data_IF_544406785680
#
_entry.id   IF_544406785680
#
_cell.length_a   1.000
_cell.length_b   1.000
_cell.length_c   1.000
_cell.angle_alpha   90.00
_cell.angle_beta   90.00
_cell.angle_gamma   90.00
#
_symmetry.space_group_name_H-M   'P 1'
#
loop_
_entity.id
_entity.type
_entity.pdbx_description
1 polymer ?
#
# COMPACT_ATOMS: atom_id res chain seq x y z
N UNK A 1 10.26 24.30 -2.78
CA UNK A 1 10.71 25.58 -3.69
C UNK A 1 11.94 26.99 -3.26
N UNK A 2 12.97 27.43 -4.73
CA UNK A 2 13.62 28.00 -4.61
C UNK A 2 13.02 29.41 -5.01
N UNK A 3 13.11 30.45 -3.81
CA UNK A 3 12.48 31.77 -4.10
C UNK A 3 14.09 32.69 -4.49
N UNK A 4 13.45 33.82 -5.86
CA UNK A 4 14.50 35.34 -5.64
C UNK A 4 13.65 35.70 -4.92
N UNK A 5 14.71 36.82 -4.05
CA UNK A 5 14.57 38.15 -3.51
C UNK A 5 15.00 39.26 -4.39
N UNK A 6 14.07 40.35 -4.67
CA UNK A 6 14.44 41.51 -5.65
C UNK A 6 16.00 41.89 -5.50
N UNK A 7 16.32 42.05 -4.30
CA UNK A 7 17.45 42.97 -4.08
C UNK A 7 18.08 42.22 -2.44
N UNK A 8 19.67 42.51 -2.54
CA UNK A 8 20.59 41.70 -3.73
C UNK A 8 19.94 40.10 -4.39
N UNK A 9 20.00 39.86 -5.13
CA UNK A 9 19.22 38.83 -6.05
C UNK A 9 20.22 37.48 -5.80
N UNK A 10 19.22 36.88 -4.36
CA UNK A 10 20.05 35.63 -3.71
C UNK A 10 18.97 34.97 -3.91
N UNK A 11 19.77 33.61 -4.29
CA UNK A 11 18.22 32.04 -4.18
C UNK A 11 18.32 31.78 -3.13
N UNK A 12 17.37 31.01 -2.43
CA UNK A 12 17.30 30.46 -1.06
C UNK A 12 16.44 29.46 -1.34
N UNK A 13 17.04 28.56 -0.68
CA UNK A 13 15.86 27.10 -0.55
C UNK A 13 15.53 27.26 0.75
N UNK A 14 14.08 27.25 0.98
CA UNK A 14 12.89 27.52 1.93
C UNK A 14 13.44 25.98 2.86
N UNK A 15 13.54 26.72 4.18
CA UNK A 15 13.20 25.27 5.30
C UNK A 15 12.17 25.69 5.72
N UNK A 16 11.37 26.27 6.19
CA UNK A 16 10.09 26.52 6.69
C UNK A 16 9.13 27.24 6.45
N UNK A 17 7.97 27.41 6.67
CA UNK A 17 7.21 28.09 7.19
C UNK A 17 6.86 28.89 8.40
N UNK A 18 7.33 30.01 8.91
CA UNK A 18 6.84 30.24 10.25
C UNK A 18 5.25 30.48 10.37
N UNK A 19 5.38 29.14 10.93
CA UNK A 19 3.38 29.31 11.37
C UNK A 19 3.16 29.66 12.85
N UNK A 20 3.94 30.32 13.44
CA UNK A 20 3.33 31.65 14.75
C UNK A 20 2.27 32.48 14.55
N UNK A 21 0.99 32.43 14.64
CA UNK A 21 -0.25 33.27 14.87
C UNK A 21 0.08 34.38 15.20
N UNK A 22 1.47 35.35 15.35
CA UNK A 22 1.20 36.87 15.94
C UNK A 22 2.52 37.29 15.94
N UNK A 23 3.61 37.22 15.02
CA UNK A 23 4.70 38.16 15.19
C UNK A 23 4.72 37.98 13.56
N UNK A 24 4.32 39.51 13.47
CA UNK A 24 5.40 40.30 12.13
C UNK A 24 6.51 41.21 12.88
N UNK A 25 6.24 40.67 14.00
CA UNK A 25 7.82 41.55 14.83
C UNK A 25 8.88 40.68 15.22
N UNK A 26 9.33 39.77 13.71
CA UNK A 26 10.59 38.86 13.88
C UNK A 26 11.69 40.02 13.56
N UNK A 27 12.06 40.16 15.17
CA UNK A 27 13.42 41.04 15.50
C UNK A 27 14.66 40.23 15.49
N UNK A 28 15.97 40.60 14.23
CA UNK A 28 16.88 40.08 14.07
C UNK A 28 18.09 41.72 14.59
N UNK A 29 19.33 41.16 14.63
CA UNK A 29 19.98 41.93 15.08
C UNK A 29 21.28 42.15 13.17
N UNK A 30 21.01 43.36 12.77
CA UNK A 30 21.32 43.57 11.43
C UNK A 30 23.55 43.59 12.00
N UNK A 31 24.20 43.86 10.47
CA UNK A 31 25.38 43.73 10.41
C UNK A 31 25.96 44.41 11.20
N UNK A 32 24.95 45.93 11.78
CA UNK A 32 26.16 46.98 12.40
C UNK A 32 25.26 46.96 13.75
N UNK A 33 24.43 45.83 14.51
CA UNK A 33 24.44 45.39 15.86
C UNK A 33 23.04 46.48 15.61
N UNK A 34 22.50 46.88 15.15
CA UNK A 34 21.24 47.01 15.57
C UNK A 34 20.01 46.38 15.21
N UNK A 35 19.11 46.09 16.50
CA UNK A 35 17.98 45.70 16.71
C UNK A 35 16.51 46.13 15.77
N UNK A 36 16.18 45.67 14.44
CA UNK A 36 15.02 45.67 13.82
C UNK A 36 13.93 44.76 13.21
N UNK A 37 13.29 45.46 12.90
CA UNK A 37 12.01 44.10 12.32
C UNK A 37 12.42 44.29 10.83
N UNK A 38 11.87 42.60 10.26
CA UNK A 38 12.26 42.47 8.98
C UNK A 38 11.33 43.57 8.52
N UNK A 39 10.51 43.71 8.63
CA UNK A 39 9.41 45.17 8.08
C UNK A 39 10.20 46.59 8.04
N UNK A 40 10.89 46.63 9.41
CA UNK A 40 11.78 48.01 9.24
C UNK A 40 12.97 47.75 8.67
N UNK A 41 13.67 46.42 8.32
CA UNK A 41 14.85 46.41 7.76
C UNK A 41 14.82 46.92 6.20
N UNK A 42 13.38 46.07 5.91
CA UNK A 42 13.16 46.47 4.48
C UNK A 42 12.66 47.75 4.09
N UNK A 43 12.25 48.39 5.03
CA UNK A 43 11.83 50.34 4.39
C UNK A 43 12.95 50.59 5.00
N UNK A 44 13.99 50.89 5.92
CA UNK A 44 15.17 51.67 5.82
C UNK A 44 16.06 51.18 5.20
N UNK A 45 16.35 49.93 4.71
CA UNK A 45 17.56 49.78 3.98
C UNK A 45 17.31 49.33 2.77
N UNK A 46 16.14 48.92 1.74
CA UNK A 46 15.55 49.37 0.43
C UNK A 46 15.30 49.96 0.36
N UNK A 47 14.51 51.15 1.07
CA UNK A 47 13.02 51.70 0.86
C UNK A 47 11.91 50.80 0.14
N UNK A 48 11.37 49.94 0.86
CA UNK A 48 10.02 49.20 0.42
C UNK A 48 9.36 49.34 1.47
N UNK A 49 8.07 49.85 1.39
CA UNK A 49 6.95 49.61 1.82
C UNK A 49 6.17 48.15 1.90
N UNK A 50 6.46 47.15 2.50
CA UNK A 50 5.64 46.10 2.41
C UNK A 50 4.17 46.01 2.60
N UNK A 51 3.31 45.66 1.73
CA UNK A 51 2.01 45.85 2.07
C UNK A 51 1.14 44.49 2.21
N UNK A 52 1.79 43.30 2.44
CA UNK A 52 0.97 42.36 3.26
C UNK A 52 2.50 42.14 4.38
N UNK A 53 1.94 43.03 5.19
CA UNK A 53 2.59 43.19 6.83
C UNK A 53 1.88 42.16 7.68
N UNK A 54 1.00 41.46 6.85
CA UNK A 54 -0.13 40.65 7.62
C UNK A 54 0.70 39.10 7.72
N UNK A 55 1.32 38.59 6.46
CA UNK A 55 1.67 37.36 6.50
C UNK A 55 3.10 36.75 7.26
N UNK A 56 3.16 36.01 7.57
CA UNK A 56 4.36 35.30 8.20
C UNK A 56 6.05 34.98 7.18
N UNK A 57 6.92 35.56 7.64
CA UNK A 57 8.04 35.60 6.89
C UNK A 57 8.72 34.08 6.58
N UNK A 58 9.16 33.83 5.45
CA UNK A 58 9.84 32.62 5.15
C UNK A 58 11.34 32.43 5.67
N UNK A 59 11.61 31.35 6.38
CA UNK A 59 12.84 30.93 6.81
C UNK A 59 13.60 30.67 5.70
N UNK A 60 14.60 30.93 5.58
CA UNK A 60 15.75 30.90 4.74
C UNK A 60 17.66 30.39 5.52
N UNK A 61 18.00 30.16 4.83
CA UNK A 61 19.47 30.03 5.92
C UNK A 61 19.80 29.16 6.60
N UNK A 62 20.84 28.82 7.54
CA UNK A 62 21.12 27.84 8.54
C UNK A 62 20.65 28.37 10.06
N UNK A 63 20.42 27.48 10.93
CA UNK A 63 20.04 28.00 12.09
C UNK A 63 21.09 28.64 12.89
N UNK A 64 22.43 29.01 12.32
CA UNK A 64 23.20 29.64 12.97
C UNK A 64 23.43 31.04 12.28
N UNK A 65 23.00 30.95 10.94
CA UNK A 65 22.40 32.08 10.35
C UNK A 65 21.41 32.19 9.33
N UNK A 66 20.14 32.65 10.38
CA UNK A 66 18.37 32.22 9.74
C UNK A 66 19.01 33.60 8.61
N UNK A 67 17.98 33.58 7.61
CA UNK A 67 17.64 34.84 6.49
C UNK A 67 15.78 35.05 6.74
N UNK A 68 15.51 35.89 6.77
CA UNK A 68 13.67 36.02 6.87
C UNK A 68 13.27 37.18 5.63
N UNK A 69 12.86 36.47 5.09
CA UNK A 69 12.10 36.79 3.48
C UNK A 69 10.67 37.05 3.53
N UNK A 70 10.37 38.28 3.46
CA UNK A 70 8.43 38.95 2.97
C UNK A 70 8.25 37.53 1.95
N UNK A 71 7.25 37.24 2.55
CA UNK A 71 6.29 36.38 1.03
C UNK A 71 5.82 36.93 0.24
N UNK A 72 5.39 38.27 0.19
CA UNK A 72 5.36 39.19 -1.33
C UNK A 72 6.95 39.52 -1.88
N UNK A 73 7.83 38.86 -1.31
CA UNK A 73 8.74 39.18 -2.08
C UNK A 73 9.48 37.95 -2.81
N UNK A 74 8.86 36.67 -2.75
CA UNK A 74 9.46 35.25 -3.46
C UNK A 74 8.42 35.34 -4.25
N UNK A 75 9.70 35.19 -5.69
CA UNK A 75 9.09 34.42 -6.79
C UNK A 75 9.80 32.92 -7.18
N UNK A 76 8.96 32.50 -7.96
CA UNK A 76 9.27 31.14 -8.11
C UNK A 76 10.64 31.41 -9.26
N UNK A 77 11.76 30.66 -8.90
CA UNK A 77 13.07 30.83 -9.84
C UNK A 77 12.72 30.59 -11.35
N UNK A 78 12.66 31.48 -12.38
CA UNK A 78 12.29 30.61 -13.68
C UNK A 78 13.70 30.59 -14.53
N UNK A 79 13.71 29.05 -14.05
CA UNK A 79 14.95 28.42 -14.58
C UNK A 79 15.26 28.36 -15.84
N UNK A 80 14.64 28.70 -17.04
CA UNK A 80 14.31 28.49 -18.31
C UNK A 80 14.78 30.08 -18.59
N UNK A 81 14.89 30.97 -17.68
CA UNK A 81 15.41 32.36 -17.76
C UNK A 81 17.09 32.39 -17.22
N UNK A 82 17.25 31.60 -16.31
CA UNK A 82 18.71 31.71 -15.52
C UNK A 82 19.75 32.02 -16.51
N UNK A 83 19.99 33.27 -16.34
CA UNK A 83 21.14 33.12 -17.19
C UNK A 83 22.37 32.22 -17.05
N UNK A 84 22.79 32.28 -15.31
CA UNK A 84 24.13 30.97 -15.10
C UNK A 84 23.89 29.93 -15.92
N UNK A 85 22.63 29.44 -16.00
CA UNK A 85 21.92 28.24 -16.37
C UNK A 85 22.44 28.39 -18.22
N UNK A 86 21.26 29.03 -18.70
CA UNK A 86 21.82 29.61 -20.23
C UNK A 86 22.76 29.50 -20.62
N UNK A 87 23.52 30.66 -20.61
CA UNK A 87 24.81 31.51 -20.96
C UNK A 87 26.63 30.98 -20.41
N UNK A 88 26.25 30.52 -19.01
CA UNK A 88 27.47 30.45 -18.62
C UNK A 88 27.95 28.84 -18.73
N UNK A 89 26.29 27.93 -18.72
CA UNK A 89 27.00 26.50 -18.38
C UNK A 89 26.11 25.85 -20.00
N UNK A 90 26.17 27.05 -20.81
CA UNK A 90 25.35 26.00 -22.00
C UNK A 90 24.07 25.09 -22.27
N UNK A 91 23.51 25.05 -21.17
CA UNK A 91 22.48 24.14 -21.19
C UNK A 91 21.45 24.75 -21.63
N UNK A 92 20.16 24.19 -22.56
CA UNK A 92 19.36 24.81 -23.35
C UNK A 92 17.97 23.95 -22.88
N UNK A 93 17.07 24.05 -22.22
CA UNK A 93 15.85 23.42 -21.87
C UNK A 93 14.75 23.69 -23.18
N UNK A 94 14.44 22.14 -23.22
CA UNK A 94 13.34 21.95 -24.51
C UNK A 94 11.82 22.16 -23.98
N UNK A 95 10.85 23.02 -24.45
CA UNK A 95 9.55 23.60 -23.73
C UNK A 95 8.48 22.50 -24.20
N UNK A 96 8.99 21.26 -24.82
CA UNK A 96 8.38 19.90 -25.11
C UNK A 96 8.49 18.81 -24.25
N UNK A 97 7.45 18.11 -23.93
CA UNK A 97 8.18 16.64 -23.36
C UNK A 97 8.79 15.73 -24.75
N UNK A 98 9.86 15.36 -24.42
CA UNK A 98 10.47 14.04 -24.70
C UNK A 98 9.64 13.20 -25.66
N UNK A 99 9.39 13.39 -26.91
CA UNK A 99 8.93 11.97 -28.05
C UNK A 99 9.75 11.10 -27.71
N UNK A 100 9.17 9.68 -27.28
CA UNK A 100 9.78 8.43 -27.45
C UNK A 100 8.55 7.32 -28.10
N UNK A 101 9.56 6.49 -29.22
CA UNK A 101 8.55 5.63 -29.84
C UNK A 101 8.77 4.39 -28.99
N UNK A 102 7.18 4.09 -28.59
CA UNK A 102 7.13 3.18 -27.47
C UNK A 102 5.79 2.06 -28.18
N UNK A 103 6.36 0.22 -27.55
CA UNK A 103 5.27 -0.58 -28.24
C UNK A 103 4.76 -1.35 -27.04
N UNK A 104 3.01 -1.69 -28.04
CA UNK A 104 2.12 -2.42 -26.92
C UNK A 104 2.32 -3.80 -27.40
N UNK A 105 2.82 -4.67 -26.53
CA UNK A 105 3.11 -5.74 -25.95
C UNK A 105 1.33 -6.83 -26.27
N UNK A 106 1.04 -7.28 -26.82
CA UNK A 106 0.16 -8.31 -26.89
C UNK A 106 0.16 -8.96 -25.53
N UNK A 107 -1.55 -9.01 -24.69
CA UNK A 107 -1.69 -9.50 -23.84
C UNK A 107 -1.38 -10.86 -23.83
N UNK A 108 -1.05 -11.91 -22.80
CA UNK A 108 -0.74 -13.08 -22.91
C UNK A 108 -2.34 -13.93 -22.63
N UNK A 109 -2.46 -14.92 -23.10
CA UNK A 109 -3.75 -15.77 -23.14
C UNK A 109 -3.28 -16.47 -21.60
N UNK A 110 -4.39 -16.39 -20.90
CA UNK A 110 -4.87 -17.35 -19.79
C UNK A 110 -6.23 -18.72 -19.86
N UNK A 111 -4.94 -19.27 -19.45
CA UNK A 111 -5.69 -20.86 -19.27
C UNK A 111 -6.27 -21.05 -18.08
N UNK A 112 -7.29 -21.40 -17.91
CA UNK A 112 -8.21 -22.03 -16.89
C UNK A 112 -9.48 -23.47 -17.32
N UNK A 113 -9.43 -23.91 -15.66
CA UNK A 113 -9.77 -25.50 -15.68
C UNK A 113 -10.74 -25.86 -17.05
N UNK A 114 -11.02 -26.71 -17.49
CA UNK A 114 -11.63 -26.70 -18.94
C UNK A 114 -13.49 -27.38 -18.13
N UNK A 115 -13.80 -27.36 -17.09
CA UNK A 115 -15.08 -27.36 -16.26
C UNK A 115 -15.75 -26.79 -16.36
N UNK A 116 -14.70 -25.35 -16.73
CA UNK A 116 -15.72 -24.03 -16.61
C UNK A 116 -16.54 -23.74 -17.72
N UNK A 117 -17.31 -22.81 -18.28
CA UNK A 117 -18.18 -22.50 -19.17
C UNK A 117 -17.05 -21.66 -20.45
N UNK A 118 -16.01 -21.33 -19.56
CA UNK A 118 -15.53 -20.37 -20.27
C UNK A 118 -13.15 -20.96 -19.74
N UNK A 119 -12.87 -22.04 -20.43
CA UNK A 119 -11.42 -22.39 -20.08
C UNK A 119 -10.08 -21.75 -20.72
N UNK A 120 -10.13 -20.33 -21.23
CA UNK A 120 -9.44 -19.52 -21.33
C UNK A 120 -9.85 -18.03 -21.76
N UNK A 121 -9.20 -16.84 -21.33
CA UNK A 121 -9.46 -15.76 -21.90
C UNK A 121 -8.21 -14.81 -22.41
N UNK A 122 -8.67 -13.66 -23.17
CA UNK A 122 -7.91 -12.69 -23.59
C UNK A 122 -7.65 -11.49 -22.92
N UNK A 123 -6.94 -11.59 -21.90
CA UNK A 123 -7.07 -10.16 -21.30
C UNK A 123 -6.94 -8.84 -22.22
N UNK A 124 -8.42 -7.97 -21.61
CA UNK A 124 -8.57 -6.19 -22.15
C UNK A 124 -8.11 -5.05 -21.62
N UNK A 125 -7.08 -4.68 -22.45
CA UNK A 125 -6.28 -3.32 -21.28
C UNK A 125 -5.92 -3.83 -19.97
N UNK A 126 -5.34 -5.37 -20.17
CA UNK A 126 -4.89 -5.22 -18.06
C UNK A 126 -5.99 -6.06 -17.76
N UNK A 127 -6.53 -6.24 -17.93
CA UNK A 127 -7.90 -6.50 -16.90
C UNK A 127 -9.11 -7.76 -17.75
N UNK A 128 -9.52 -8.80 -16.86
CA UNK A 128 -10.12 -9.69 -16.80
C UNK A 128 -10.98 -9.95 -15.68
N UNK A 129 -12.00 -11.34 -15.68
CA UNK A 129 -12.87 -11.50 -14.62
C UNK A 129 -12.61 -12.94 -14.60
N UNK A 130 -13.66 -13.75 -13.37
CA UNK A 130 -13.76 -14.97 -12.72
C UNK A 130 -15.19 -15.63 -13.04
N UNK A 131 -15.87 -14.48 -13.90
CA UNK A 131 -16.69 -15.01 -14.49
C UNK A 131 -17.03 -16.11 -15.51
N UNK A 132 -17.68 -16.97 -15.65
CA UNK A 132 -18.32 -18.56 -15.74
C UNK A 132 -16.64 -19.57 -16.32
N UNK A 133 -15.62 -19.32 -15.29
CA UNK A 133 -14.69 -19.58 -15.02
C UNK A 133 -14.24 -20.30 -14.13
N UNK A 134 -13.31 -21.34 -14.06
CA UNK A 134 -13.15 -22.18 -12.89
C UNK A 134 -11.22 -22.23 -12.72
N UNK A 135 -10.71 -22.21 -11.00
CA UNK A 135 -9.60 -21.70 -10.65
C UNK A 135 -8.99 -23.36 -11.95
N UNK A 136 -7.71 -22.84 -12.24
CA UNK A 136 -7.03 -24.18 -13.60
C UNK A 136 -6.52 -25.55 -12.45
N UNK A 137 -6.38 -24.94 -11.21
CA UNK A 137 -6.21 -26.48 -10.02
C UNK A 137 -6.75 -25.98 -8.57
N UNK A 138 -7.79 -25.97 -8.21
CA UNK A 138 -8.63 -25.84 -7.45
C UNK A 138 -7.78 -26.60 -6.03
N UNK A 139 -7.51 -26.14 -5.00
CA UNK A 139 -6.75 -26.61 -3.83
C UNK A 139 -8.15 -27.28 -3.05
N UNK A 140 -7.76 -28.22 -2.10
CA UNK A 140 -8.22 -28.94 -1.34
C UNK A 140 -8.57 -28.57 0.40
N UNK A 141 -9.97 -28.15 0.87
CA UNK A 141 -9.75 -27.64 2.11
C UNK A 141 -11.35 -28.74 2.65
N UNK A 142 -10.81 -29.52 3.76
CA UNK A 142 -11.51 -30.16 4.52
C UNK A 142 -11.19 -29.99 5.87
N UNK A 143 -10.48 -29.58 6.73
CA UNK A 143 -10.34 -28.81 8.03
C UNK A 143 -9.96 -27.73 8.30
N UNK A 144 -11.36 -26.73 8.31
CA UNK A 144 -11.17 -25.72 8.16
C UNK A 144 -12.35 -25.21 9.94
N UNK A 145 -12.03 -24.07 9.95
CA UNK A 145 -13.00 -23.57 11.23
C UNK A 145 -12.82 -21.85 10.58
N UNK A 146 -13.76 -21.03 11.55
CA UNK A 146 -13.81 -19.80 11.40
C UNK A 146 -14.10 -18.96 13.22
N UNK A 147 -13.18 -17.90 13.33
CA UNK A 147 -13.80 -17.21 14.81
C UNK A 147 -13.84 -16.06 14.36
N UNK A 148 -14.58 -15.42 14.68
CA UNK A 148 -15.46 -13.82 14.70
C UNK A 148 -14.75 -13.04 16.06
N UNK A 149 -14.18 -12.08 15.77
CA UNK A 149 -14.09 -10.89 16.50
C UNK A 149 -14.62 -9.88 16.40
N UNK A 150 -15.30 -9.50 16.04
CA UNK A 150 -16.28 -8.15 15.57
C UNK A 150 -17.43 -8.75 16.50
N UNK A 151 -17.66 -7.47 17.36
CA UNK A 151 -18.55 -7.30 18.10
C UNK A 151 -19.93 -7.05 17.93
N UNK A 152 -19.95 -5.89 16.55
CA UNK A 152 -21.09 -5.76 15.79
C UNK A 152 -21.91 -6.31 14.74
N UNK A 153 -21.21 -7.63 14.52
CA UNK A 153 -22.15 -8.73 13.86
C UNK A 153 -23.44 -9.58 14.55
N UNK A 154 -24.00 -9.35 14.04
CA UNK A 154 -25.05 -10.48 14.19
C UNK A 154 -24.73 -11.60 14.18
N UNK A 155 -25.38 -12.49 15.46
CA UNK A 155 -24.77 -13.90 15.43
C UNK A 155 -24.76 -14.94 14.52
N UNK A 156 -25.78 -14.45 13.37
CA UNK A 156 -25.77 -15.31 12.25
C UNK A 156 -25.01 -14.66 11.01
N UNK A 157 -24.31 -13.91 10.98
CA UNK A 157 -23.79 -13.03 9.90
C UNK A 157 -22.26 -13.95 9.58
N UNK A 158 -21.54 -14.51 10.95
CA UNK A 158 -20.18 -14.91 10.53
C UNK A 158 -20.85 -16.87 9.57
N UNK A 159 -21.80 -17.45 9.91
CA UNK A 159 -21.95 -18.59 9.52
C UNK A 159 -22.35 -17.90 8.20
N UNK A 160 -23.94 -17.07 7.66
CA UNK A 160 -23.48 -16.82 6.60
C UNK A 160 -22.65 -16.61 5.62
N UNK A 161 -21.79 -16.03 5.82
CA UNK A 161 -20.60 -15.41 5.56
C UNK A 161 -19.68 -16.74 5.22
N UNK A 162 -19.43 -17.68 6.08
CA UNK A 162 -18.83 -19.13 5.84
C UNK A 162 -19.45 -19.84 4.61
N UNK A 163 -20.89 -20.25 4.71
CA UNK A 163 -21.55 -20.50 4.03
C UNK A 163 -21.04 -20.28 2.28
N UNK A 164 -21.68 -18.98 2.72
CA UNK A 164 -21.35 -18.45 1.19
C UNK A 164 -20.03 -17.99 0.22
N UNK A 165 -19.24 -18.12 1.73
CA UNK A 165 -17.78 -18.00 0.97
C UNK A 165 -17.16 -19.66 0.59
N UNK A 166 -17.86 -20.86 1.05
CA UNK A 166 -17.31 -21.97 0.89
C UNK A 166 -18.26 -22.49 -0.60
N UNK A 167 -19.59 -22.30 -0.58
CA UNK A 167 -19.82 -22.08 -2.00
C UNK A 167 -18.93 -21.43 -3.26
N UNK A 168 -19.05 -20.05 -2.90
CA UNK A 168 -18.37 -19.78 -3.75
C UNK A 168 -16.55 -20.21 -4.27
N UNK A 169 -16.04 -20.84 -3.02
CA UNK A 169 -14.86 -21.73 -3.35
C UNK A 169 -14.94 -22.91 -4.44
N UNK A 170 -16.29 -23.41 -4.10
CA UNK A 170 -17.34 -24.74 -4.79
C UNK A 170 -17.21 -24.40 -5.81
N UNK A 171 -18.08 -23.76 -6.60
CA UNK A 171 -18.12 -22.99 -7.44
C UNK A 171 -16.95 -22.80 -8.36
N UNK A 172 -15.94 -22.17 -8.01
CA UNK A 172 -15.00 -22.02 -8.61
C UNK A 172 -13.85 -23.13 -8.43
N UNK A 173 -14.52 -24.49 -8.42
CA UNK A 173 -13.67 -25.31 -8.67
C UNK A 173 -12.27 -25.93 -7.69
N UNK A 174 -12.75 -25.29 -6.43
CA UNK A 174 -12.19 -26.03 -4.96
C UNK A 174 -12.78 -27.25 -4.54
N UNK A 175 -12.20 -27.97 -3.65
CA UNK A 175 -13.06 -29.16 -2.74
C UNK A 175 -12.98 -28.39 -1.36
N UNK A 176 -13.98 -27.48 -1.33
CA UNK A 176 -13.97 -26.98 0.24
C UNK A 176 -15.28 -27.46 0.80
N UNK A 177 -14.99 -28.33 1.86
CA UNK A 177 -16.03 -28.94 2.88
C UNK A 177 -16.76 -28.13 3.34
N UNK A 178 -18.44 -28.22 3.34
CA UNK A 178 -19.84 -27.33 3.47
C UNK A 178 -19.30 -27.15 5.35
N UNK A 179 -18.84 -28.06 6.09
CA UNK A 179 -19.26 -28.45 7.47
C UNK A 179 -17.57 -27.74 7.69
N UNK A 180 -17.61 -26.78 8.97
CA UNK A 180 -16.28 -26.38 9.68
C UNK A 180 -15.90 -27.81 10.65
N UNK A 181 -15.08 -28.17 11.09
CA UNK A 181 -14.34 -29.09 11.90
C UNK A 181 -14.67 -28.80 13.19
N UNK A 182 -15.14 -27.59 13.74
CA UNK A 182 -15.23 -27.18 14.74
C UNK A 182 -16.02 -25.90 14.85
N UNK A 183 -17.46 -25.66 15.55
CA UNK A 183 -18.19 -24.58 15.25
C UNK A 183 -17.88 -23.24 15.42
N UNK A 184 -17.71 -22.24 14.32
CA UNK A 184 -17.89 -20.99 14.25
C UNK A 184 -17.75 -20.66 15.81
N UNK A 185 -16.90 -19.90 16.25
CA UNK A 185 -16.81 -19.13 17.95
C UNK A 185 -17.14 -17.87 17.58
N UNK A 186 -17.25 -16.69 18.18
CA UNK A 186 -16.82 -15.84 18.29
C UNK A 186 -16.17 -15.22 19.90
N UNK A 187 -15.17 -14.04 19.44
CA UNK A 187 -14.35 -14.29 20.77
C UNK A 187 -14.40 -12.80 21.31
N UNK A 188 -13.36 -11.78 22.46
CA UNK A 188 -13.71 -10.84 22.24
C UNK A 188 -12.22 -10.24 21.65
N UNK A 189 -12.32 -9.00 20.93
CA UNK A 189 -10.74 -8.63 20.53
C UNK A 189 -9.68 -8.90 21.65
N UNK A 190 -9.51 -8.58 22.72
CA UNK A 190 -9.02 -9.09 23.92
C UNK A 190 -8.00 -9.70 23.83
N UNK A 191 -9.03 -11.22 23.88
CA UNK A 191 -8.32 -12.34 23.77
C UNK A 191 -8.50 -13.01 22.25
N UNK A 192 -7.61 -12.20 21.16
CA UNK A 192 -7.40 -12.92 20.63
C UNK A 192 -6.03 -14.34 20.33
N UNK A 193 -4.88 -14.21 21.45
CA UNK A 193 -4.14 -15.15 21.19
C UNK A 193 -4.83 -16.14 21.65
N UNK A 194 -5.50 -16.10 22.85
CA UNK A 194 -6.24 -17.05 23.76
C UNK A 194 -7.35 -18.04 22.84
N UNK A 195 -8.09 -17.20 22.17
CA UNK A 195 -8.89 -17.74 20.94
C UNK A 195 -8.58 -18.26 19.82
N UNK A 196 -7.09 -18.01 19.34
CA UNK A 196 -6.55 -18.40 18.41
C UNK A 196 -5.82 -19.58 18.65
N UNK A 197 -5.07 -19.92 20.32
CA UNK A 197 -4.81 -21.07 20.61
C UNK A 197 -6.00 -22.18 20.98
N UNK A 198 -7.34 -21.88 21.13
CA UNK A 198 -8.55 -22.72 21.96
C UNK A 198 -8.95 -23.63 20.53
N UNK A 199 -9.26 -22.62 19.47
CA UNK A 199 -9.01 -23.15 17.98
C UNK A 199 -8.48 -24.20 17.53
N UNK A 200 -6.95 -23.98 18.13
CA UNK A 200 -5.96 -24.74 17.30
C UNK A 200 -5.99 -26.31 18.44
N UNK A 201 -6.10 -25.91 19.48
CA UNK A 201 -5.90 -27.49 20.79
C UNK A 201 -7.28 -27.91 20.36
N UNK A 202 -8.62 -27.55 19.64
CA UNK A 202 -9.75 -28.19 19.95
C UNK A 202 -9.67 -28.86 18.78
N UNK A 203 -9.03 -28.51 17.93
CA UNK A 203 -8.96 -29.21 16.28
C UNK A 203 -7.91 -30.51 16.49
N UNK A 204 -7.06 -30.31 17.06
CA UNK A 204 -6.10 -30.85 17.29
C UNK A 204 -6.76 -32.30 18.71
N UNK A 205 -7.43 -32.02 19.15
CA UNK A 205 -8.34 -32.88 20.09
C UNK A 205 -8.63 -34.11 19.63
N UNK A 206 -9.61 -33.30 17.97
CA UNK A 206 -10.54 -33.86 17.13
C UNK A 206 -9.34 -35.19 16.27
N UNK A 207 -8.11 -34.94 16.33
CA UNK A 207 -6.71 -36.04 16.20
C UNK A 207 -6.66 -35.05 14.17
N UNK A 208 -7.15 -33.97 14.00
CA UNK A 208 -6.90 -33.24 12.83
C UNK A 208 -6.15 -32.22 13.02
N UNK A 209 -5.40 -31.86 11.78
CA UNK A 209 -4.70 -30.36 11.67
C UNK A 209 -5.60 -29.73 10.88
N UNK A 210 -5.96 -28.24 11.61
CA UNK A 210 -6.41 -27.57 10.68
C UNK A 210 -6.09 -27.12 9.50
N UNK A 211 -6.74 -26.58 8.37
CA UNK A 211 -5.81 -26.79 7.05
C UNK A 211 -6.14 -25.20 6.37
N UNK A 212 -6.98 -24.36 7.10
CA UNK A 212 -7.84 -23.17 7.05
C UNK A 212 -8.32 -22.37 8.11
N UNK A 213 -8.20 -21.32 8.71
CA UNK A 213 -8.61 -20.59 9.66
C UNK A 213 -9.30 -19.22 8.98
N UNK A 214 -10.65 -19.18 8.89
CA UNK A 214 -11.44 -17.82 8.50
C UNK A 214 -11.50 -17.22 9.66
N UNK A 215 -10.77 -16.01 9.65
CA UNK A 215 -10.84 -15.19 10.93
C UNK A 215 -11.44 -14.00 10.53
N UNK A 216 -12.69 -13.19 10.89
CA UNK A 216 -13.31 -11.99 11.25
C UNK A 216 -12.84 -11.40 11.93
N UNK A 217 -12.06 -9.91 11.35
CA UNK A 217 -11.12 -9.13 12.32
C UNK A 217 -11.89 -8.18 13.23
N UNK A 218 -11.25 -8.16 14.49
CA UNK A 218 -12.63 -6.81 15.20
C UNK A 218 -12.88 -5.76 14.14
N UNK A 219 -13.51 -5.12 14.86
CA UNK A 219 -14.06 -3.66 14.18
C UNK A 219 -13.21 -2.14 13.96
N UNK A 220 -12.02 -2.78 14.85
CA UNK A 220 -11.30 -1.28 14.74
C UNK A 220 -9.44 -1.64 14.27
N UNK A 221 -8.99 -1.29 13.57
CA UNK A 221 -7.57 -1.68 13.03
C UNK A 221 -6.65 -1.98 13.91
N UNK A 222 -5.72 -2.55 13.57
CA UNK A 222 -4.53 -2.71 14.36
C UNK A 222 -3.76 -4.20 15.11
N UNK A 223 -5.10 -4.58 14.91
CA UNK A 223 -5.03 -6.49 15.50
C UNK A 223 -4.63 -7.29 14.06
N UNK A 224 -4.56 -6.97 12.80
CA UNK A 224 -3.97 -7.96 11.77
C UNK A 224 -2.46 -8.62 11.97
N UNK A 225 -1.97 -7.45 12.53
CA UNK A 225 -0.03 -7.65 12.62
C UNK A 225 -0.23 -9.02 13.33
N UNK A 226 -0.66 -9.04 14.43
CA UNK A 226 -0.72 -9.64 16.15
C UNK A 226 -1.26 -11.35 15.58
N UNK A 227 -2.54 -10.84 14.79
CA UNK A 227 -3.20 -12.19 14.62
C UNK A 227 -2.45 -13.36 13.25
N UNK A 228 -1.79 -12.52 12.35
CA UNK A 228 -0.98 -13.14 11.32
C UNK A 228 -0.24 -13.58 12.40
N UNK A 229 1.28 -12.60 13.25
CA UNK A 229 2.09 -13.23 13.70
C UNK A 229 2.02 -14.39 14.36
N UNK A 230 0.93 -14.68 15.10
CA UNK A 230 0.22 -15.95 16.42
C UNK A 230 -0.09 -17.14 15.44
N UNK A 231 -0.74 -16.57 13.92
CA UNK A 231 -0.57 -17.98 13.48
C UNK A 231 0.60 -18.21 12.49
N UNK A 232 1.02 -17.56 11.44
CA UNK A 232 2.23 -18.08 11.19
C UNK A 232 3.08 -18.11 11.82
N UNK A 233 3.79 -18.02 12.67
CA UNK A 233 4.78 -18.34 13.38
C UNK A 233 5.00 -19.30 14.60
N UNK A 234 3.78 -18.70 15.29
CA UNK A 234 3.67 -19.81 16.72
C UNK A 234 2.78 -20.66 16.72
N UNK A 235 1.69 -20.82 15.46
CA UNK A 235 1.00 -22.34 15.59
C UNK A 235 0.52 -22.81 14.30
N UNK A 236 1.01 -21.95 13.12
CA UNK A 236 1.40 -22.64 11.65
C UNK A 236 0.12 -22.74 10.89
N UNK A 237 -0.90 -21.82 11.46
CA UNK A 237 -1.80 -22.11 10.89
C UNK A 237 -2.17 -20.83 9.80
N UNK A 238 -2.71 -21.62 8.62
CA UNK A 238 -2.51 -20.46 7.04
C UNK A 238 -3.84 -20.29 7.80
N UNK A 239 -4.29 -18.69 7.51
CA UNK A 239 -5.26 -18.09 8.08
C UNK A 239 -5.50 -16.99 6.79
N UNK A 240 -7.12 -16.79 6.67
CA UNK A 240 -7.91 -15.80 6.03
C UNK A 240 -8.41 -14.57 6.47
N UNK A 241 -8.15 -13.82 6.97
CA UNK A 241 -8.88 -12.57 7.56
C UNK A 241 -9.57 -11.59 6.50
N UNK A 242 -10.59 -11.22 7.28
CA UNK A 242 -12.02 -10.43 6.37
C UNK A 242 -12.69 -9.59 7.34
N UNK A 243 -12.67 -8.42 6.40
CA UNK A 243 -13.04 -7.21 7.68
C UNK A 243 -14.55 -7.58 7.67
N UNK A 244 -15.07 -6.92 9.03
CA UNK A 244 -16.35 -7.06 9.81
C UNK A 244 -17.67 -6.69 8.24
N UNK A 245 -17.04 -5.35 7.98
CA UNK A 245 -18.19 -5.00 6.93
C UNK A 245 -18.09 -5.39 5.87
N UNK A 246 -17.18 -6.45 5.06
CA UNK A 246 -17.51 -7.41 4.10
C UNK A 246 -17.89 -8.33 4.26
N UNK A 247 -17.60 -9.20 5.32
CA UNK A 247 -18.43 -10.02 6.42
C UNK A 247 -20.38 -10.03 5.87
N UNK A 248 -20.86 -8.40 6.42
CA UNK A 248 -21.74 -8.28 6.55
C UNK A 248 -22.85 -8.38 5.33
N UNK A 249 -21.66 -7.70 4.34
CA UNK A 249 -22.50 -7.52 2.56
C UNK A 249 -22.79 -8.66 2.26
N UNK A 250 -22.20 -9.48 2.25
CA UNK A 250 -22.08 -11.05 1.58
C UNK A 250 -21.92 -10.57 0.34
N UNK A 251 -21.03 -10.08 -0.55
CA UNK A 251 -21.08 -9.25 -1.49
C UNK A 251 -20.32 -10.64 -2.55
N UNK A 252 -20.80 -10.73 -3.58
CA UNK A 252 -20.30 -11.41 -4.85
C UNK A 252 -19.12 -11.82 -5.15
N UNK A 253 -18.56 -10.90 -5.80
CA UNK A 253 -17.52 -9.82 -5.96
C UNK A 253 -16.06 -10.28 -4.73
N UNK A 254 -16.74 -9.96 -3.79
CA UNK A 254 -15.77 -10.01 -2.59
C UNK A 254 -15.85 -11.17 -2.47
N UNK A 255 -16.82 -12.38 -2.37
CA UNK A 255 -16.17 -13.79 -2.21
C UNK A 255 -15.51 -14.13 -3.32
N UNK A 256 -16.00 -13.82 -4.93
CA UNK A 256 -14.57 -14.41 -4.99
C UNK A 256 -13.35 -13.87 -5.49
N UNK A 257 -12.89 -12.73 -4.75
CA UNK A 257 -11.53 -11.91 -4.89
C UNK A 257 -10.68 -12.92 -3.63
N UNK A 258 -12.22 -13.43 -2.37
CA UNK A 258 -11.36 -14.12 -1.29
C UNK A 258 -11.18 -15.36 -2.05
N UNK A 259 -11.93 -16.08 -2.64
CA UNK A 259 -11.27 -17.86 -3.27
C UNK A 259 -10.30 -17.99 -3.79
N UNK A 260 -9.96 -16.94 -4.56
CA UNK A 260 -8.69 -16.93 -5.21
C UNK A 260 -7.36 -16.86 -4.19
N UNK A 261 -7.92 -15.84 -3.22
CA UNK A 261 -6.43 -15.81 -2.08
C UNK A 261 -6.45 -17.06 -1.57
N UNK A 262 -7.50 -17.96 -1.28
CA UNK A 262 -7.85 -19.06 0.03
C UNK A 262 -6.90 -20.04 -1.48
N UNK A 263 -7.45 -20.37 -2.34
CA UNK A 263 -7.07 -21.19 -3.50
C UNK A 263 -5.45 -21.23 -3.26
N UNK A 264 -4.61 -20.08 -3.60
CA UNK A 264 -3.34 -19.91 -3.44
C UNK A 264 -2.69 -20.51 -2.14
N UNK A 265 -3.75 -20.09 -1.00
CA UNK A 265 -2.99 -20.52 0.31
C UNK A 265 -2.98 -22.20 0.46
N UNK A 266 -3.71 -22.56 -0.15
CA UNK A 266 -3.81 -23.97 -0.02
C UNK A 266 -3.70 -24.84 -1.19
N UNK A 267 -2.03 -24.31 -1.82
CA UNK A 267 -1.62 -24.63 -2.78
C UNK A 267 -2.41 -24.94 -4.14
N UNK A 268 -3.59 -24.57 -4.25
CA UNK A 268 -3.77 -24.44 -5.46
C UNK A 268 -3.62 -23.20 -6.75
N UNK A 269 -3.64 -23.01 -7.98
CA UNK A 269 -3.27 -22.33 -8.66
C UNK A 269 -4.64 -21.93 -9.29
N UNK A 270 -5.07 -20.24 -9.25
CA UNK A 270 -5.73 -19.49 -10.53
C UNK A 270 -6.14 -19.73 -11.59
N UNK A 271 -5.08 -19.29 -12.34
CA UNK A 271 -4.30 -19.32 -13.95
C UNK A 271 -3.46 -20.25 -14.09
N UNK A 272 -3.12 -20.13 -14.87
CA UNK A 272 -1.71 -20.21 -15.82
C UNK A 272 -1.64 -19.80 -17.27
N UNK A 273 -0.55 -19.51 -17.47
CA UNK A 273 -0.33 -18.92 -19.49
C UNK A 273 -0.75 -20.08 -20.18
N UNK A 274 -0.78 -20.07 -21.28
CA UNK A 274 -1.48 -20.68 -22.60
C UNK A 274 -0.06 -21.19 -22.97
N UNK A 275 1.04 -20.37 -22.84
CA UNK A 275 1.68 -20.51 -23.92
C UNK A 275 3.06 -21.45 -22.49
N UNK A 276 2.74 -21.35 -21.37
CA UNK A 276 3.52 -22.08 -20.46
C UNK A 276 3.13 -23.54 -20.18
N UNK A 277 1.46 -23.51 -20.54
CA UNK A 277 1.47 -25.25 -20.80
C UNK A 277 1.44 -25.44 -21.94
N UNK A 278 1.88 -25.00 -23.07
CA UNK A 278 2.15 -25.34 -24.20
C UNK A 278 3.97 -25.52 -24.94
N UNK A 279 4.94 -25.09 -23.47
CA UNK A 279 6.09 -24.73 -23.48
C UNK A 279 6.29 -24.09 -24.46
N UNK A 280 6.09 -22.71 -24.56
CA UNK A 280 6.07 -21.80 -25.49
C UNK A 280 6.94 -20.41 -25.18
N UNK A 281 7.53 -20.39 -24.02
CA UNK A 281 7.87 -19.34 -23.72
C UNK A 281 9.32 -19.78 -23.49
N UNK A 282 10.48 -19.39 -24.38
CA UNK A 282 11.72 -19.46 -24.33
C UNK A 282 12.35 -19.26 -23.11
N UNK A 283 13.74 -20.07 -22.54
CA UNK A 283 14.28 -19.82 -21.59
C UNK A 283 13.28 -20.12 -20.30
N UNK A 284 12.08 -20.11 -20.18
CA UNK A 284 11.70 -20.49 -18.81
C UNK A 284 10.95 -21.91 -19.09
N UNK A 285 10.21 -22.19 -20.27
CA UNK A 285 9.21 -23.88 -20.42
C UNK A 285 10.42 -24.72 -21.10
N UNK A 286 11.22 -24.30 -21.49
CA UNK A 286 12.14 -25.29 -22.75
C UNK A 286 12.93 -25.81 -22.07
N UNK A 287 13.37 -25.47 -20.55
CA UNK A 287 14.19 -25.86 -19.78
C UNK A 287 13.67 -25.78 -18.09
N UNK A 288 14.95 -26.58 -17.33
CA UNK A 288 14.00 -26.42 -15.75
C UNK A 288 14.51 -24.83 -15.59
N UNK A 289 13.77 -23.71 -15.24
CA UNK A 289 14.02 -22.08 -14.63
C UNK A 289 12.90 -22.07 -13.44
N UNK A 290 13.81 -21.35 -12.46
CA UNK A 290 13.29 -20.69 -11.29
C UNK A 290 13.16 -19.31 -11.60
N UNK A 291 12.29 -18.75 -10.94
CA UNK A 291 11.81 -17.41 -11.18
C UNK A 291 12.21 -16.73 -9.60
N UNK A 292 12.78 -15.55 -8.84
CA UNK A 292 12.83 -15.33 -8.05
C UNK A 292 12.37 -13.38 -7.97
N UNK A 293 11.29 -13.21 -6.93
CA UNK A 293 11.21 -11.95 -6.63
C UNK A 293 11.83 -11.65 -5.51
N UNK A 294 11.91 -10.67 -5.42
CA UNK A 294 13.19 -9.95 -3.99
C UNK A 294 12.33 -8.44 -3.85
N UNK A 295 12.12 -8.15 -2.86
CA UNK A 295 11.65 -6.87 -2.75
C UNK A 295 11.97 -6.61 -1.22
N UNK A 296 12.74 -5.14 -0.59
CA UNK A 296 12.77 -4.71 0.25
C UNK A 296 11.95 -3.16 0.70
N UNK A 297 11.35 -3.32 2.47
CA UNK A 297 10.25 -2.37 2.40
C UNK A 297 11.00 -1.42 3.72
N UNK A 298 11.43 -0.75 3.55
CA UNK A 298 11.59 0.51 4.57
C UNK A 298 10.70 0.74 5.77
N UNK A 299 11.05 1.28 7.07
CA UNK A 299 10.46 2.17 7.72
C UNK A 299 9.27 3.59 7.23
N UNK A 300 8.78 4.00 7.94
CA UNK A 300 8.13 5.05 7.57
C UNK A 300 8.95 6.41 7.72
N UNK A 301 8.71 7.09 7.32
CA UNK A 301 9.70 8.48 6.90
C UNK A 301 9.64 8.79 8.70
N UNK A 302 11.06 8.91 9.22
CA UNK A 302 10.75 9.23 10.91
C UNK A 302 10.94 8.52 12.06
N UNK A 303 11.02 7.42 11.16
CA UNK A 303 10.87 6.01 12.04
C UNK A 303 12.45 5.03 11.97
N UNK A 304 13.59 5.99 12.63
CA UNK A 304 15.26 5.39 12.82
C UNK A 304 15.71 4.17 13.41
N UNK A 305 14.56 3.87 14.08
CA UNK A 305 14.98 2.50 15.14
C UNK A 305 14.14 1.04 14.42
N UNK A 306 13.04 1.33 13.35
CA UNK A 306 12.99 -0.09 12.84
C UNK A 306 13.88 -0.32 11.90
N UNK A 307 13.64 -1.86 11.69
CA UNK A 307 14.34 -2.38 10.81
C UNK A 307 13.83 -2.59 9.51
N UNK A 308 14.68 -2.64 8.06
CA UNK A 308 14.43 -2.69 6.70
C UNK A 308 13.87 -4.67 6.69
N UNK A 309 12.97 -4.45 6.00
CA UNK A 309 12.55 -5.94 5.94
C UNK A 309 12.85 -6.34 4.26
N UNK A 310 13.81 -7.40 4.01
CA UNK A 310 14.10 -8.10 3.06
C UNK A 310 13.13 -8.92 2.88
N UNK A 311 12.58 -9.58 1.43
CA UNK A 311 11.47 -10.58 1.30
C UNK A 311 12.08 -11.05 0.31
N UNK A 312 12.81 -12.40 0.07
CA UNK A 312 12.83 -13.43 -1.49
C UNK A 312 11.41 -14.32 -1.72
N UNK A 313 10.68 -14.14 -2.20
CA UNK A 313 10.02 -15.58 -3.08
C UNK A 313 10.13 -16.22 -4.05
N UNK A 314 9.96 -17.76 -4.33
CA UNK A 314 10.71 -18.64 -5.55
C UNK A 314 8.94 -18.29 -6.15
N UNK A 315 8.69 -18.06 -7.40
CA UNK A 315 7.74 -17.85 -8.03
C UNK A 315 7.79 -19.30 -8.73
#
# INVERSE_FOLDING_TARGET
LILESPTPFQKHTLRCLLLSSSEIHIWFTDDNATRLSVVQYFRQRYNIGLQFTSLPALLAGSEARPIYLPMEMARENPYSEDTLVNKEFGIQMADGLASVDARILPAPMLKYHGTGQEASVNPGFGQWNMRNKKMFNGGRVEVWSCVNFSTHLNRDVPFQFCQGLVDMCNSKGMVFNPRPVIPISSSNPNQIEKALVDVHNRTTQQGKQLQLLIIILPDVSGSYGRIKRVCETELGIVSQCCQPRQASRLNIPYFENVALKINVKVGGRNTVLVDAVQKRIPLVTDRPTIIFGSDVTHPQPGEDSSPSIAAGKKN
#
